data_IF_934895061690
#
_entry.id   IF_934895061690
#
_cell.length_a   1.000
_cell.length_b   1.000
_cell.length_c   1.000
_cell.angle_alpha   90.00
_cell.angle_beta   90.00
_cell.angle_gamma   90.00
#
_symmetry.space_group_name_H-M   'P 1'
#
loop_
_entity.id
_entity.type
_entity.pdbx_description
1 polymer ?
#
# COMPACT_ATOMS: atom_id res chain seq x y z
N UNK A 1 13.46 33.58 -15.05
CA UNK A 1 13.06 32.50 -16.42
C UNK A 1 13.91 32.81 -17.43
N UNK A 2 13.32 34.07 -17.97
CA UNK A 2 14.18 33.99 -19.84
C UNK A 2 15.90 33.63 -19.68
N UNK A 3 16.79 34.34 -18.31
CA UNK A 3 18.34 33.74 -18.52
C UNK A 3 18.29 32.52 -18.45
N UNK A 4 17.80 31.61 -17.68
CA UNK A 4 17.56 30.06 -17.37
C UNK A 4 17.06 29.58 -18.77
N UNK A 5 15.84 30.06 -19.27
CA UNK A 5 15.48 29.07 -20.78
C UNK A 5 16.72 29.07 -21.70
N UNK A 6 17.76 30.45 -21.73
CA UNK A 6 18.45 30.73 -22.37
C UNK A 6 19.90 29.63 -22.37
N UNK A 7 20.31 29.97 -20.95
CA UNK A 7 21.14 28.52 -20.58
C UNK A 7 20.84 27.35 -20.46
N UNK A 8 19.70 26.32 -20.50
CA UNK A 8 19.38 25.47 -20.72
C UNK A 8 18.84 25.31 -22.03
N UNK A 9 19.24 25.71 -22.95
CA UNK A 9 18.75 25.25 -24.46
C UNK A 9 20.09 25.49 -24.98
N UNK A 10 20.87 26.38 -25.03
CA UNK A 10 22.73 26.05 -24.75
C UNK A 10 23.39 24.98 -24.29
N UNK A 11 23.16 24.09 -23.41
CA UNK A 11 23.31 23.13 -22.66
C UNK A 11 22.39 21.76 -23.25
N UNK A 12 21.35 22.18 -24.28
CA UNK A 12 20.57 20.89 -24.06
C UNK A 12 21.02 19.42 -24.52
N UNK A 13 21.93 19.15 -25.62
CA UNK A 13 22.69 18.11 -25.34
C UNK A 13 23.33 17.45 -24.21
N UNK A 14 23.90 18.17 -23.07
CA UNK A 14 24.53 17.95 -22.05
C UNK A 14 23.55 17.39 -21.32
N UNK A 15 22.49 18.39 -21.03
CA UNK A 15 21.53 18.29 -20.22
C UNK A 15 20.75 16.64 -20.37
N UNK A 16 20.44 16.23 -21.83
CA UNK A 16 20.04 15.40 -22.12
C UNK A 16 20.56 13.77 -21.99
N UNK A 17 21.95 14.22 -22.31
CA UNK A 17 23.51 13.22 -22.11
C UNK A 17 22.87 12.90 -20.50
N UNK A 18 23.60 13.76 -19.98
CA UNK A 18 23.11 13.64 -17.99
C UNK A 18 22.09 13.06 -17.38
N UNK A 19 21.15 13.21 -18.06
CA UNK A 19 20.00 13.10 -17.61
C UNK A 19 19.58 11.35 -18.26
N UNK A 20 20.08 10.65 -19.62
CA UNK A 20 19.80 9.49 -19.78
C UNK A 20 20.84 8.44 -18.62
N UNK A 21 22.25 9.34 -18.63
CA UNK A 21 23.16 8.34 -18.06
C UNK A 21 22.08 7.85 -16.23
N UNK A 22 22.30 9.11 -15.64
CA UNK A 22 21.58 9.83 -14.57
C UNK A 22 20.16 8.56 -14.55
N UNK A 23 19.43 8.42 -15.35
CA UNK A 23 18.34 7.74 -15.13
C UNK A 23 18.65 6.16 -14.98
N UNK A 24 19.24 5.81 -15.73
CA UNK A 24 19.79 4.44 -16.38
C UNK A 24 20.33 3.48 -15.10
N UNK A 25 21.38 4.37 -14.50
CA UNK A 25 21.88 4.32 -13.26
C UNK A 25 20.82 4.21 -11.96
N UNK A 26 19.94 5.41 -11.59
CA UNK A 26 19.05 5.09 -10.62
C UNK A 26 18.12 4.10 -10.99
N UNK A 27 17.15 3.80 -11.75
CA UNK A 27 16.79 2.84 -12.25
C UNK A 27 17.19 1.41 -11.91
N UNK A 28 18.02 1.20 -12.12
CA UNK A 28 18.83 -0.04 -12.43
C UNK A 28 19.62 -0.34 -10.58
N UNK A 29 19.09 1.19 -9.65
CA UNK A 29 19.87 1.49 -8.15
C UNK A 29 18.37 0.97 -7.56
N UNK A 30 17.34 1.71 -8.14
CA UNK A 30 16.18 1.41 -7.02
C UNK A 30 15.58 0.47 -7.46
N UNK A 31 15.59 -0.47 -8.45
CA UNK A 31 15.26 -2.34 -8.81
C UNK A 31 15.71 -2.75 -7.48
N UNK A 32 17.07 -2.55 -7.27
CA UNK A 32 17.38 -3.29 -6.10
C UNK A 32 17.26 -3.07 -4.83
N UNK A 33 16.64 -2.01 -4.70
CA UNK A 33 16.14 -1.63 -3.17
C UNK A 33 14.69 -2.54 -2.79
N UNK A 34 14.21 -2.50 -1.64
CA UNK A 34 13.06 -3.16 -1.52
C UNK A 34 11.52 -2.72 -2.72
N UNK A 35 12.07 -1.95 -3.33
CA UNK A 35 10.94 -1.55 -4.31
C UNK A 35 10.47 -2.88 -5.17
N UNK A 36 9.25 -2.96 -5.43
CA UNK A 36 8.71 -4.36 -6.36
C UNK A 36 8.15 -3.55 -8.01
N UNK A 37 7.39 -2.12 -7.73
CA UNK A 37 6.39 -2.16 -8.56
C UNK A 37 7.33 -0.84 -9.42
N UNK A 38 7.32 -1.42 -10.72
CA UNK A 38 8.01 -1.20 -11.82
C UNK A 38 7.81 0.39 -12.28
N UNK A 39 6.81 1.07 -12.31
CA UNK A 39 6.04 2.12 -12.75
C UNK A 39 6.45 3.04 -11.55
N UNK A 40 6.37 2.85 -10.12
CA UNK A 40 6.98 3.70 -9.06
C UNK A 40 8.06 4.17 -9.57
N UNK A 41 9.18 2.94 -9.57
CA UNK A 41 10.53 2.70 -9.98
C UNK A 41 11.41 3.53 -10.78
N UNK A 42 10.51 3.60 -12.06
CA UNK A 42 10.45 4.15 -13.42
C UNK A 42 10.02 5.80 -13.35
N UNK A 43 9.20 6.11 -12.34
CA UNK A 43 8.78 7.53 -12.75
C UNK A 43 9.42 8.20 -11.24
N UNK A 44 9.77 7.78 -10.19
CA UNK A 44 11.05 8.32 -9.90
C UNK A 44 12.21 8.16 -9.80
N UNK A 45 12.67 7.24 -10.39
CA UNK A 45 14.23 7.75 -11.19
C UNK A 45 14.32 8.36 -12.28
N UNK A 46 12.99 9.05 -13.02
CA UNK A 46 12.87 9.97 -13.87
C UNK A 46 12.74 10.93 -13.41
N UNK A 47 12.30 11.17 -12.17
CA UNK A 47 12.59 12.69 -11.32
C UNK A 47 13.88 12.73 -11.13
N UNK A 48 14.40 11.65 -9.82
CA UNK A 48 15.85 11.94 -9.65
C UNK A 48 16.59 12.29 -10.78
N UNK A 49 16.56 11.41 -11.60
CA UNK A 49 17.43 12.06 -13.25
C UNK A 49 17.12 13.30 -13.92
N UNK A 50 16.58 13.85 -13.60
CA UNK A 50 15.69 15.42 -14.32
C UNK A 50 16.42 15.79 -13.04
N UNK A 51 16.32 16.05 -11.67
CA UNK A 51 16.87 17.01 -10.58
C UNK A 51 19.11 16.44 -11.23
N UNK A 52 19.45 15.64 -11.43
CA UNK A 52 20.96 15.55 -11.86
C UNK A 52 20.92 16.41 -12.72
N UNK A 53 20.67 16.22 -14.03
CA UNK A 53 20.11 16.87 -14.91
C UNK A 53 20.69 18.64 -14.95
N UNK A 54 19.22 19.31 -14.16
CA UNK A 54 19.05 20.26 -13.59
C UNK A 54 20.28 20.91 -12.82
N UNK A 55 21.08 20.43 -11.51
CA UNK A 55 22.29 20.40 -10.85
C UNK A 55 23.74 20.72 -11.67
N UNK A 56 23.56 20.84 -12.94
CA UNK A 56 24.68 20.79 -13.99
C UNK A 56 24.63 21.93 -14.50
N UNK A 57 23.73 22.28 -14.37
CA UNK A 57 23.12 23.99 -14.84
C UNK A 57 23.50 25.32 -13.57
N UNK A 58 23.84 24.63 -12.47
CA UNK A 58 24.09 24.80 -11.05
C UNK A 58 25.43 24.95 -10.00
N UNK A 59 26.95 24.94 -10.90
CA UNK A 59 27.92 24.69 -10.46
C UNK A 59 28.16 24.97 -9.02
N UNK A 60 27.38 25.36 -8.54
CA UNK A 60 27.77 25.43 -6.89
C UNK A 60 27.31 24.72 -6.02
N UNK A 61 26.15 23.70 -6.99
CA UNK A 61 25.48 22.82 -6.09
C UNK A 61 26.47 21.58 -6.11
N UNK A 62 26.99 21.01 -4.63
CA UNK A 62 27.67 20.21 -4.79
C UNK A 62 27.12 18.31 -4.76
N UNK A 63 27.95 17.45 -4.71
CA UNK A 63 27.84 15.99 -5.03
C UNK A 63 26.78 15.82 -4.05
N UNK A 64 26.95 16.29 -2.63
CA UNK A 64 25.62 15.98 -1.30
C UNK A 64 24.60 16.56 -1.75
N UNK A 65 24.22 17.30 -2.37
CA UNK A 65 22.89 17.98 -3.15
C UNK A 65 22.04 16.47 -3.65
N UNK A 66 22.92 16.23 -4.62
CA UNK A 66 22.32 15.25 -5.35
C UNK A 66 22.24 14.02 -4.76
N UNK A 67 23.34 13.28 -3.88
CA UNK A 67 23.02 12.27 -3.23
C UNK A 67 22.03 12.79 -2.09
N UNK A 68 21.52 13.56 -1.61
CA UNK A 68 20.63 13.96 -0.51
C UNK A 68 19.19 14.14 -1.69
N UNK A 69 18.69 14.51 -2.86
CA UNK A 69 18.21 14.18 -3.75
C UNK A 69 17.47 13.16 -3.71
N UNK A 70 18.44 12.06 -4.24
CA UNK A 70 18.35 10.79 -4.72
C UNK A 70 17.77 9.84 -3.42
N UNK A 71 18.03 10.06 -2.09
CA UNK A 71 17.84 9.59 -0.98
C UNK A 71 16.61 10.00 -0.99
N UNK A 72 16.37 10.83 -1.05
CA UNK A 72 14.51 11.91 -0.71
C UNK A 72 13.86 11.21 -1.54
N UNK A 73 14.09 11.27 -3.01
CA UNK A 73 13.41 10.96 -3.72
C UNK A 73 13.12 8.98 -3.38
N UNK A 74 14.28 8.28 -3.70
CA UNK A 74 13.99 6.71 -2.89
C UNK A 74 13.09 6.93 -1.92
N UNK A 75 12.95 7.53 -0.79
CA UNK A 75 12.55 6.95 0.58
C UNK A 75 11.07 7.23 -0.11
N UNK A 76 10.48 8.54 -1.04
CA UNK A 76 9.35 9.00 -1.56
C UNK A 76 8.56 8.19 -2.27
N UNK A 77 9.61 6.82 -2.70
CA UNK A 77 9.19 5.64 -4.00
C UNK A 77 8.50 4.53 -2.76
N UNK A 78 9.36 4.27 -1.90
CA UNK A 78 9.04 3.41 -1.39
C UNK A 78 7.65 4.12 -0.03
N UNK A 79 7.51 5.02 -0.04
CA UNK A 79 6.14 5.22 1.12
C UNK A 79 5.23 5.17 0.40
N UNK A 80 5.64 5.37 -1.08
CA UNK A 80 3.89 5.38 -2.13
C UNK A 80 3.48 3.78 -2.32
N UNK A 81 5.08 3.27 -2.48
CA UNK A 81 4.27 1.83 -2.92
C UNK A 81 4.08 1.54 -1.57
N UNK A 82 4.46 1.39 -0.26
CA UNK A 82 3.81 0.98 1.12
C UNK A 82 1.99 1.55 1.01
N UNK A 83 2.19 2.63 0.94
CA UNK A 83 0.70 3.36 0.66
C UNK A 83 -0.39 2.50 -0.31
N UNK A 84 0.04 2.21 -1.60
CA UNK A 84 -0.88 1.43 -2.82
C UNK A 84 -0.58 -0.11 -2.12
N UNK A 85 0.42 -0.84 -1.48
CA UNK A 85 -0.09 -2.08 -1.01
C UNK A 85 -1.36 -1.76 0.67
N UNK A 86 -1.07 -0.78 1.15
CA UNK A 86 -1.98 -1.17 2.56
C UNK A 86 -3.19 -1.11 1.94
N UNK A 87 -4.13 -1.58 3.08
CA UNK A 87 -5.83 -1.61 2.75
C UNK A 87 -6.69 -0.08 2.65
N UNK A 88 -7.72 0.12 2.49
CA UNK A 88 -8.34 0.80 2.87
C UNK A 88 -8.18 1.23 4.76
N UNK A 89 -8.28 2.22 5.00
CA UNK A 89 -7.85 1.86 7.17
C UNK A 89 -9.58 1.67 7.10
N UNK A 90 -10.95 1.25 7.01
CA UNK A 90 -11.69 0.86 7.18
C UNK A 90 -11.60 -0.54 7.34
N UNK A 91 -10.90 -1.22 5.88
CA UNK A 91 -10.97 -2.59 5.66
C UNK A 91 -9.73 -3.20 6.60
N UNK A 92 -8.70 -2.10 7.79
CA UNK A 92 -7.66 -2.43 8.14
C UNK A 92 -8.48 -2.70 9.16
N UNK A 93 -9.31 -1.27 9.78
CA UNK A 93 -9.71 -1.40 10.97
C UNK A 93 -10.44 -2.78 11.42
N UNK A 94 -10.87 -3.27 10.03
CA UNK A 94 -12.35 -4.30 10.50
C UNK A 94 -11.34 -5.57 10.81
N UNK A 95 -10.23 -5.88 9.88
CA UNK A 95 -8.86 -6.91 10.28
C UNK A 95 -8.68 -7.34 11.53
N UNK A 96 -8.51 -5.56 12.01
CA UNK A 96 -7.57 -5.68 13.46
C UNK A 96 -8.77 -6.38 14.60
N UNK A 97 -10.27 -5.44 14.21
CA UNK A 97 -11.45 -6.08 14.76
C UNK A 97 -11.63 -6.97 14.96
N UNK A 98 -11.05 -8.17 13.78
CA UNK A 98 -11.65 -9.40 13.31
C UNK A 98 -10.71 -10.41 14.41
N UNK A 99 -9.20 -10.00 14.48
CA UNK A 99 -8.50 -10.96 14.79
C UNK A 99 -8.57 -10.65 16.37
N UNK A 100 -8.41 -9.67 16.70
CA UNK A 100 -9.16 -9.09 18.38
C UNK A 100 -10.35 -9.74 18.94
N UNK A 101 -11.46 -9.88 18.30
CA UNK A 101 -12.64 -10.54 18.80
C UNK A 101 -12.83 -11.97 18.31
N UNK A 102 -11.60 -12.78 17.38
CA UNK A 102 -11.31 -14.12 17.07
C UNK A 102 -10.85 -14.41 18.43
N UNK A 103 -9.65 -13.80 19.12
CA UNK A 103 -8.76 -14.28 20.36
C UNK A 103 -9.19 -14.02 21.48
N UNK A 104 -10.19 -13.53 21.75
CA UNK A 104 -11.16 -12.79 22.78
C UNK A 104 -12.30 -13.75 23.28
N UNK A 105 -12.64 -14.75 22.37
CA UNK A 105 -13.74 -15.23 23.21
C UNK A 105 -14.26 -15.60 24.66
N UNK A 106 -15.27 -15.19 25.12
CA UNK A 106 -16.15 -15.27 26.12
C UNK A 106 -14.79 -16.72 26.87
N UNK A 107 -14.96 -17.73 26.29
CA UNK A 107 -14.56 -19.13 26.44
C UNK A 107 -13.14 -18.63 26.11
N UNK A 108 -12.09 -18.92 26.68
CA UNK A 108 -10.78 -18.70 26.43
C UNK A 108 -10.03 -20.79 26.16
N UNK A 109 -11.35 -21.47 25.40
CA UNK A 109 -11.23 -22.59 24.76
C UNK A 109 -11.70 -22.77 23.15
N UNK A 110 -12.59 -21.22 22.77
CA UNK A 110 -12.83 -21.71 21.31
C UNK A 110 -12.59 -20.27 20.28
N UNK A 111 -11.00 -20.38 20.05
CA UNK A 111 -10.32 -19.60 19.03
C UNK A 111 -11.68 -19.93 17.75
N UNK A 112 -11.66 -19.01 17.39
CA UNK A 112 -12.17 -18.53 15.60
C UNK A 112 -13.75 -18.62 15.56
N UNK A 113 -14.44 -17.74 16.69
CA UNK A 113 -15.82 -17.35 16.73
C UNK A 113 -16.06 -17.50 15.00
N UNK A 114 -15.39 -15.83 14.68
CA UNK A 114 -15.93 -15.18 13.68
C UNK A 114 -16.28 -16.09 11.97
N UNK A 115 -14.54 -16.61 12.09
CA UNK A 115 -14.92 -17.88 10.86
C UNK A 115 -15.69 -18.56 10.94
N UNK A 116 -16.95 -18.79 9.68
CA UNK A 116 -17.83 -19.44 9.54
C UNK A 116 -17.44 -20.77 8.78
N UNK A 117 -16.18 -20.65 8.41
CA UNK A 117 -16.08 -21.93 7.22
C UNK A 117 -14.84 -23.24 7.73
N UNK A 118 -15.64 -24.06 7.44
CA UNK A 118 -14.99 -25.41 7.92
C UNK A 118 -13.08 -25.50 7.10
N UNK A 119 -13.00 -25.18 5.93
CA UNK A 119 -11.98 -25.00 5.38
C UNK A 119 -10.93 -24.12 5.89
N UNK A 120 -9.84 -24.45 6.18
CA UNK A 120 -9.12 -23.43 7.33
C UNK A 120 -8.24 -22.41 6.03
N UNK A 121 -8.19 -22.45 4.70
CA UNK A 121 -7.90 -21.92 3.89
C UNK A 121 -8.64 -20.66 3.86
N UNK A 122 -9.83 -20.52 3.42
CA UNK A 122 -11.19 -20.03 3.88
C UNK A 122 -11.54 -18.62 5.27
N UNK A 123 -11.68 -17.56 5.02
CA UNK A 123 -12.24 -16.79 5.81
C UNK A 123 -13.90 -16.42 5.18
N UNK A 124 -14.74 -17.06 6.04
CA UNK A 124 -16.44 -16.72 6.02
C UNK A 124 -16.44 -15.91 7.33
N UNK A 125 -17.20 -14.64 6.90
CA UNK A 125 -17.58 -13.61 7.89
C UNK A 125 -18.74 -12.89 7.81
N UNK A 126 -19.52 -13.77 8.86
CA UNK A 126 -20.88 -13.26 9.04
C UNK A 126 -20.57 -11.65 9.69
N UNK A 127 -21.12 -10.50 8.34
CA UNK A 127 -21.02 -9.09 9.09
C UNK A 127 -22.12 -8.84 10.10
N UNK A 128 -23.31 -9.82 10.01
CA UNK A 128 -24.22 -9.07 11.30
C UNK A 128 -23.60 -9.84 12.75
N UNK A 129 -23.50 -10.79 12.45
CA UNK A 129 -22.65 -11.29 13.42
C UNK A 129 -21.27 -10.90 14.13
N UNK A 130 -20.84 -10.60 13.53
CA UNK A 130 -19.34 -9.40 13.72
C UNK A 130 -19.80 -8.16 14.46
N UNK A 131 -20.50 -7.96 13.63
CA UNK A 131 -21.14 -6.49 14.50
C UNK A 131 -21.73 -6.43 15.77
N UNK A 132 -22.43 -7.20 15.89
CA UNK A 132 -22.84 -7.97 17.19
C UNK A 132 -22.09 -8.06 18.61
N UNK A 133 -21.01 -8.83 17.84
CA UNK A 133 -19.76 -9.17 18.86
C UNK A 133 -18.96 -7.85 18.95
N UNK A 134 -19.09 -6.85 18.39
CA UNK A 134 -18.29 -5.74 18.14
C UNK A 134 -18.50 -4.81 19.04
N UNK A 135 -20.12 -4.64 19.08
CA UNK A 135 -21.45 -4.05 20.08
C UNK A 135 -21.02 -4.30 21.55
N UNK A 136 -21.22 -6.07 21.66
CA UNK A 136 -20.79 -6.72 22.90
C UNK A 136 -19.50 -6.45 23.91
N UNK A 137 -18.59 -6.11 22.91
CA UNK A 137 -16.85 -5.99 23.68
C UNK A 137 -16.70 -4.41 23.39
N UNK A 138 -17.73 -3.81 23.01
CA UNK A 138 -16.88 -2.30 23.46
C UNK A 138 -16.40 -1.82 22.03
N UNK A 139 -16.11 -2.48 21.25
CA UNK A 139 -15.21 -2.04 20.29
C UNK A 139 -16.39 -0.49 18.89
N UNK A 140 -15.14 -0.09 18.75
CA UNK A 140 -16.11 1.03 17.80
C UNK A 140 -16.93 0.72 16.72
N UNK A 141 -17.78 1.02 16.64
CA UNK A 141 -19.17 0.56 15.04
C UNK A 141 -18.36 1.15 14.16
N UNK A 142 -17.95 0.21 13.31
CA UNK A 142 -17.86 -0.03 11.57
C UNK A 142 -18.45 0.40 10.67
N UNK A 143 -18.76 1.64 9.69
CA UNK A 143 -19.45 2.22 8.96
C UNK A 143 -19.70 0.75 7.93
N UNK A 144 -21.12 -0.23 7.77
CA UNK A 144 -20.94 -1.34 7.06
C UNK A 144 -21.48 -0.59 5.82
N UNK A 145 -22.24 -0.21 5.27
CA UNK A 145 -22.75 0.41 3.96
C UNK A 145 -20.87 0.57 3.64
N UNK A 146 -19.73 1.65 3.80
CA UNK A 146 -18.54 1.78 3.31
C UNK A 146 -18.43 -0.22 3.25
N UNK A 147 -18.13 -0.16 4.49
CA UNK A 147 -17.03 -1.59 4.50
C UNK A 147 -17.51 -2.76 3.63
N UNK A 148 -18.54 -3.08 2.97
CA UNK A 148 -19.18 -3.85 2.42
C UNK A 148 -19.14 -3.40 0.66
N UNK A 149 -18.43 -2.30 0.28
CA UNK A 149 -17.87 -1.45 -0.66
C UNK A 149 -16.63 -1.89 -0.78
N UNK A 150 -16.17 -1.77 0.48
CA UNK A 150 -14.28 -1.71 0.08
C UNK A 150 -13.62 -3.07 0.18
N UNK A 151 -14.68 -4.01 0.99
CA UNK A 151 -14.13 -5.42 1.49
C UNK A 151 -13.42 -6.53 0.11
N UNK A 152 -14.44 -5.94 -0.71
CA UNK A 152 -13.82 -6.69 -1.96
C UNK A 152 -12.71 -6.39 -3.31
N UNK A 153 -12.40 -5.08 -2.87
CA UNK A 153 -10.97 -4.43 -2.96
C UNK A 153 -9.85 -4.75 -2.00
N UNK A 154 -10.37 -5.36 -1.25
CA UNK A 154 -9.13 -5.91 0.13
C UNK A 154 -8.00 -6.45 -0.17
N UNK A 155 -6.76 -6.16 -0.24
CA UNK A 155 -5.78 -6.81 -0.30
C UNK A 155 -5.01 -7.72 0.50
N UNK A 156 -5.33 -7.90 2.05
CA UNK A 156 -5.12 -9.06 3.11
C UNK A 156 -5.49 -10.07 2.57
N UNK A 157 -6.80 -10.19 2.17
CA UNK A 157 -7.40 -11.16 1.69
C UNK A 157 -8.10 -11.09 0.75
N UNK A 158 -8.23 -12.28 -0.26
CA UNK A 158 -8.78 -12.22 -1.87
C UNK A 158 -10.27 -12.30 -1.37
N UNK A 159 -11.26 -11.32 -1.94
CA UNK A 159 -12.16 -11.39 -1.83
C UNK A 159 -12.69 -12.57 -3.09
N UNK A 160 -13.73 -13.57 -2.40
CA UNK A 160 -14.01 -14.44 -3.42
C UNK A 160 -15.68 -14.21 -3.69
N UNK A 161 -16.61 -14.30 -2.62
CA UNK A 161 -17.63 -13.94 -2.81
C UNK A 161 -18.54 -13.51 -2.21
N UNK A 162 -20.19 -13.43 -2.29
CA UNK A 162 -21.00 -13.20 -0.61
C UNK A 162 -21.63 -14.42 -1.06
N UNK A 163 -21.62 -15.64 -0.53
CA UNK A 163 -22.45 -17.07 -0.20
C UNK A 163 -22.73 -17.39 0.61
N UNK A 164 -23.63 -18.06 1.07
CA UNK A 164 -24.23 -18.82 2.31
C UNK A 164 -23.83 -20.49 2.38
N UNK A 165 -22.53 -20.13 3.61
CA UNK A 165 -21.97 -21.14 4.03
C UNK A 165 -22.52 -21.80 5.33
N UNK A 166 -22.19 -23.37 5.41
CA UNK A 166 -22.51 -23.99 6.73
C UNK A 166 -21.45 -24.21 7.59
N UNK A 167 -21.97 -23.27 8.75
CA UNK A 167 -21.38 -22.82 9.62
C UNK A 167 -20.55 -23.88 10.88
N UNK A 168 -19.35 -23.61 10.49
CA UNK A 168 -18.84 -24.99 11.31
C UNK A 168 -19.22 -24.88 13.58
N UNK A 169 -19.98 -24.18 13.36
CA UNK A 169 -20.20 -23.45 14.82
C UNK A 169 -21.66 -24.06 15.74
N UNK A 170 -22.40 -23.84 14.71
CA UNK A 170 -23.47 -24.41 14.43
C UNK A 170 -24.30 -25.15 13.77
N UNK A 171 -23.82 -25.69 12.92
CA UNK A 171 -24.62 -26.73 11.66
C UNK A 171 -25.74 -25.85 10.93
N UNK A 172 -25.45 -24.21 11.22
CA UNK A 172 -27.05 -23.47 10.13
C UNK A 172 -26.16 -23.23 8.75
N UNK A 173 -27.05 -22.82 8.15
CA UNK A 173 -27.05 -21.89 6.74
C UNK A 173 -27.21 -20.94 7.27
N UNK A 174 -25.47 -20.16 6.93
CA UNK A 174 -25.73 -18.69 7.42
C UNK A 174 -24.83 -17.49 5.92
N UNK A 175 -25.37 -16.28 5.64
CA UNK A 175 -24.94 -15.73 4.40
C UNK A 175 -23.11 -14.59 5.32
N UNK A 176 -22.39 -15.58 4.53
CA UNK A 176 -21.36 -14.07 4.44
C UNK A 176 -20.54 -13.78 3.64
#
# INVERSE_FOLDING_TARGET
VAGFLRVALKNERMLLDTYRAAFAELEARFSRSELQNERIIKNHAQVAACGHALATLFPERDRSFVEGLDAYILSRAVERESRLRADHPLVEQFWDQFDYLNGIGPDRGRPDRLNHSSDEALVAVNLNHFMELSRSAGQPLLDMQSLKKLLPNGKRHKFINNQSVRSKHDDRIIRC
#
